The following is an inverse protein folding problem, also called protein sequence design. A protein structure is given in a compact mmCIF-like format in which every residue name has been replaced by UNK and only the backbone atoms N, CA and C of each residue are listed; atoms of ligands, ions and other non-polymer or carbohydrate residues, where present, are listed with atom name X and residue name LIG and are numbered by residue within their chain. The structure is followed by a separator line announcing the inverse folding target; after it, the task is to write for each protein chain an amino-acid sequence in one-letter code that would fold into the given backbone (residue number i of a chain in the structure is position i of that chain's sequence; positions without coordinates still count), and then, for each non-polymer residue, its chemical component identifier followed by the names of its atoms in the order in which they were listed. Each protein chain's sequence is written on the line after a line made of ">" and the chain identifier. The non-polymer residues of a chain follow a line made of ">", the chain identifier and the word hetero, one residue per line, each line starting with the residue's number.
data_IF_826420336900
#
_entry.id   IF_826420336900
#
_cell.length_a   1.000
_cell.length_b   1.000
_cell.length_c   1.000
_cell.angle_alpha   90.00
_cell.angle_beta   90.00
_cell.angle_gamma   90.00
#
_symmetry.space_group_name_H-M   'P 1'
#
loop_
_entity.id
_entity.type
_entity.pdbx_description
1 polymer ?
#
# COMPACT_ATOMS: atom_id res chain seq x y z
N UNK A 1 9.51 0.52 4.63
CA UNK A 1 8.25 0.21 3.46
C UNK A 1 7.84 2.16 2.79
N UNK A 2 7.95 2.54 1.69
CA UNK A 2 8.01 3.86 1.35
C UNK A 2 6.81 4.78 1.93
N UNK A 3 7.25 5.77 2.08
CA UNK A 3 6.41 6.49 2.66
C UNK A 3 4.86 7.07 1.75
N UNK A 4 5.49 7.07 0.29
CA UNK A 4 3.82 7.19 -0.58
C UNK A 4 3.04 6.03 -0.48
N UNK A 5 3.32 4.66 -0.44
CA UNK A 5 2.20 3.69 -0.37
C UNK A 5 1.52 3.80 0.99
N UNK A 6 1.75 4.23 2.21
CA UNK A 6 1.52 4.71 3.25
C UNK A 6 0.24 5.78 3.38
N UNK A 7 1.08 6.33 2.32
CA UNK A 7 0.17 8.18 1.87
C UNK A 7 -1.45 7.65 1.46
N UNK A 8 -0.94 7.14 -0.14
CA UNK A 8 -2.02 6.13 -0.50
C UNK A 8 -3.03 5.28 -0.52
N UNK A 9 -2.70 4.50 0.62
CA UNK A 9 -3.44 3.81 1.44
C UNK A 9 -4.56 4.76 2.58
N UNK A 10 -3.72 5.90 3.23
CA UNK A 10 -4.34 6.88 3.84
C UNK A 10 -5.80 7.56 3.53
N UNK A 11 -5.19 8.06 2.46
CA UNK A 11 -5.83 8.86 1.15
C UNK A 11 -7.12 8.09 0.66
N UNK A 12 -7.07 6.96 0.20
CA UNK A 12 -8.02 6.23 -0.44
C UNK A 12 -9.25 6.03 0.93
N UNK A 13 -8.53 5.53 2.52
CA UNK A 13 -9.71 5.02 3.31
C UNK A 13 -10.29 6.54 3.87
N UNK A 14 -9.66 7.64 3.64
CA UNK A 14 -10.16 8.56 3.98
C UNK A 14 -11.44 9.19 3.04
N UNK A 15 -10.91 8.54 1.89
CA UNK A 15 -12.31 9.10 0.57
C UNK A 15 -13.32 7.77 0.54
N UNK A 16 -13.33 6.38 1.75
CA UNK A 16 -14.23 5.75 2.77
C UNK A 16 -14.35 4.92 1.25
N UNK A 17 -13.17 4.63 1.07
CA UNK A 17 -12.90 3.42 0.07
C UNK A 17 -11.67 2.61 0.89
N UNK A 18 -12.05 1.33 0.20
CA UNK A 18 -11.24 0.17 0.67
C UNK A 18 -10.57 -0.19 0.00
N UNK A 19 -9.15 -1.18 0.39
CA UNK A 19 -8.28 -1.07 -0.38
C UNK A 19 -7.19 -2.19 0.26
N UNK A 20 -6.74 -2.86 -0.71
CA UNK A 20 -5.22 -3.60 -0.55
C UNK A 20 -4.35 -3.39 -0.83
N UNK A 21 -2.89 -3.95 0.38
CA UNK A 21 -1.78 -3.11 0.54
C UNK A 21 -1.00 -3.73 1.22
N UNK A 22 0.53 -4.16 0.39
CA UNK A 22 1.66 -4.96 0.99
C UNK A 22 2.10 -4.39 2.67
N UNK A 23 2.35 -4.23 3.63
CA UNK A 23 2.84 -3.71 4.54
C UNK A 23 3.50 -4.09 5.31
N UNK A 24 4.80 -3.90 5.86
CA UNK A 24 5.53 -3.93 6.73
C UNK A 24 5.41 -3.36 7.42
N UNK A 25 5.08 -4.04 8.90
CA UNK A 25 4.74 -3.93 10.51
C UNK A 25 6.60 -4.52 11.03
N UNK A 26 6.13 -3.48 12.41
CA UNK A 26 7.72 -3.65 13.36
C UNK A 26 7.20 -4.92 14.33
N UNK A 27 7.64 -5.40 14.75
CA UNK A 27 7.49 -6.42 15.71
C UNK A 27 8.10 -5.57 17.13
N UNK A 28 7.34 -6.33 18.62
CA UNK A 28 7.79 -5.44 19.64
C UNK A 28 9.34 -5.62 19.76
N UNK A 29 9.70 -6.56 19.25
CA UNK A 29 11.33 -6.76 19.48
C UNK A 29 12.14 -5.88 18.62
N UNK A 30 11.72 -5.16 17.47
CA UNK A 30 12.21 -4.61 16.61
C UNK A 30 12.59 -5.27 15.13
N UNK A 31 12.03 -6.58 15.17
CA UNK A 31 11.72 -7.23 13.60
C UNK A 31 10.92 -6.52 12.68
N UNK A 32 10.64 -7.02 11.93
CA UNK A 32 9.55 -6.94 10.60
C UNK A 32 9.24 -7.99 9.62
N UNK A 33 7.77 -7.81 9.79
CA UNK A 33 6.97 -9.03 8.92
C UNK A 33 5.64 -8.23 7.92
N UNK A 34 5.80 -8.79 6.94
CA UNK A 34 4.85 -8.74 5.66
C UNK A 34 3.62 -9.22 6.12
N UNK A 35 2.75 -8.34 5.81
CA UNK A 35 1.01 -8.56 5.50
C UNK A 35 0.79 -7.92 4.30
N UNK A 36 -0.40 -8.66 3.46
CA UNK A 36 -1.09 -8.23 2.87
C UNK A 36 -2.49 -7.88 3.82
N UNK A 37 -2.85 -6.83 3.75
CA UNK A 37 -3.64 -6.05 4.33
C UNK A 37 -4.57 -5.53 3.47
N UNK A 38 -6.30 -6.07 3.97
CA UNK A 38 -7.17 -5.61 3.34
C UNK A 38 -8.27 -4.54 4.72
N UNK A 39 -8.13 -3.51 3.90
CA UNK A 39 -8.95 -2.31 5.09
C UNK A 39 -9.97 -1.99 4.39
N UNK A 40 -11.02 -1.92 5.38
CA UNK A 40 -12.56 -1.51 4.63
C UNK A 40 -12.59 -0.27 5.98
N UNK A 41 -13.34 0.72 5.23
CA UNK A 41 -14.39 1.56 6.39
C UNK A 41 -15.10 0.83 6.99
N UNK A 42 -15.70 1.42 8.07
CA UNK A 42 -17.05 0.95 8.62
C UNK A 42 -17.56 1.87 9.41
N UNK A 43 -19.08 1.32 9.36
CA UNK A 43 -19.81 2.67 9.11
C UNK A 43 -21.07 1.32 10.50
N UNK A 44 -22.14 2.82 10.92
CA UNK A 44 -23.23 2.39 11.93
C UNK A 44 -24.16 2.18 11.15
N UNK A 45 -24.79 1.58 11.75
CA UNK A 45 -26.55 1.84 11.09
C UNK A 45 -27.33 2.98 10.48
N UNK A 46 -26.59 4.51 11.22
CA UNK A 46 -26.97 5.44 10.41
C UNK A 46 -26.15 5.67 9.47
N UNK A 47 -24.90 5.13 8.88
CA UNK A 47 -24.16 5.63 7.79
C UNK A 47 -23.18 6.37 8.02
N UNK A 48 -22.82 6.69 9.88
CA UNK A 48 -21.23 7.22 10.17
C UNK A 48 -19.97 6.48 10.02
N UNK A 49 -19.20 6.96 9.64
CA UNK A 49 -18.21 6.34 9.26
C UNK A 49 -17.29 6.37 11.25
N UNK A 50 -17.40 5.00 11.82
CA UNK A 50 -16.93 4.75 13.15
C UNK A 50 -15.66 4.10 13.01
N UNK A 51 -15.07 3.83 11.92
CA UNK A 51 -13.33 3.57 12.02
C UNK A 51 -13.36 2.15 10.88
N UNK A 52 -11.93 1.34 10.81
CA UNK A 52 -11.29 0.60 9.92
C UNK A 52 -11.21 -0.55 10.49
N UNK A 53 -11.83 -1.70 9.57
CA UNK A 53 -11.24 -2.98 10.03
C UNK A 53 -10.54 -3.11 9.11
N UNK A 54 -9.46 -3.86 9.65
CA UNK A 54 -8.14 -4.74 8.96
C UNK A 54 -7.65 -6.19 8.87
N UNK A 55 -8.95 -6.61 8.01
CA UNK A 55 -7.76 -8.40 8.03
C UNK A 55 -6.57 -8.51 7.06
N UNK A 56 -5.78 -9.46 7.72
CA UNK A 56 -4.24 -9.48 6.89
C UNK A 56 -3.85 -10.91 6.78
N UNK A 57 -3.47 -11.01 5.88
CA UNK A 57 -2.79 -12.22 5.27
C UNK A 57 -1.54 -12.71 5.17
N UNK A 58 -0.60 -13.38 5.62
CA UNK A 58 0.55 -14.23 5.01
C UNK A 58 0.73 -14.16 3.50
N UNK A 59 1.76 -13.28 2.93
CA UNK A 59 1.64 -13.30 1.57
C UNK A 59 3.10 -14.21 1.32
N UNK A 60 2.36 -14.18 -0.11
CA UNK A 60 3.34 -15.34 -0.52
C UNK A 60 4.94 -15.04 -1.05
N UNK A 61 5.71 -15.44 -0.66
CA UNK A 61 7.01 -15.09 -0.67
C UNK A 61 7.45 -14.47 -2.05
N UNK A 62 6.85 -15.35 -2.73
CA UNK A 62 7.18 -14.66 -4.72
C UNK A 62 6.42 -13.06 -4.94
N UNK A 63 5.68 -12.91 -4.08
CA UNK A 63 5.10 -11.38 -4.13
C UNK A 63 5.54 -10.77 -3.25
N UNK A 64 6.03 -11.15 -1.91
CA UNK A 64 7.08 -10.41 -1.80
C UNK A 64 8.25 -9.92 -2.63
N UNK A 65 8.83 -10.97 -3.20
CA UNK A 65 10.24 -10.11 -4.09
C UNK A 65 9.82 -9.07 -4.98
N UNK A 66 8.86 -9.22 -5.52
CA UNK A 66 8.22 -8.79 -6.69
C UNK A 66 8.08 -6.85 -5.84
N UNK A 67 7.08 -7.07 -4.93
CA UNK A 67 6.74 -5.92 -4.44
C UNK A 67 8.02 -4.84 -3.64
N UNK A 68 8.79 -6.02 -2.95
CA UNK A 68 9.99 -5.48 -2.96
C UNK A 68 11.05 -4.51 -3.49
N UNK A 69 11.20 -4.98 -4.83
CA UNK A 69 11.42 -4.13 -5.66
C UNK A 69 11.07 -3.08 -6.21
N UNK A 70 9.40 -3.27 -6.15
CA UNK A 70 8.98 -1.74 -6.72
C UNK A 70 8.49 -1.06 -5.25
N UNK A 71 9.16 -1.44 -4.05
CA UNK A 71 9.38 -0.67 -3.06
C UNK A 71 10.77 0.41 -2.97
N UNK A 72 11.43 -0.62 -3.95
CA UNK A 72 13.15 -0.54 -3.81
C UNK A 72 13.00 1.04 -4.89
N UNK A 73 12.20 1.15 -6.00
CA UNK A 73 12.13 2.00 -7.13
C UNK A 73 11.40 3.02 -6.03
N UNK A 74 10.46 3.14 -5.89
CA UNK A 74 9.35 4.21 -4.68
C UNK A 74 10.47 5.02 -3.74
N UNK A 75 11.35 3.93 -2.99
CA UNK A 75 12.37 4.61 -1.88
C UNK A 75 13.17 5.57 -2.48
N UNK A 76 14.00 4.81 -3.96
CA UNK A 76 14.47 5.67 -4.44
C UNK A 76 14.42 6.97 -4.82
N UNK A 77 13.20 7.14 -5.53
CA UNK A 77 12.65 8.29 -5.40
C UNK A 77 12.39 9.66 -4.38
N UNK A 78 11.84 8.81 -3.66
CA UNK A 78 12.15 9.59 -2.23
C UNK A 78 13.48 9.65 -1.18
N UNK A 79 14.36 9.20 -1.70
CA UNK A 79 15.78 9.68 -1.28
C UNK A 79 16.33 10.62 -2.25
N UNK A 80 15.88 10.81 -3.48
CA UNK A 80 16.58 11.83 -4.20
C UNK A 80 16.27 13.40 -3.95
N UNK A 81 15.26 13.37 -3.17
CA UNK A 81 14.49 14.77 -2.71
C UNK A 81 15.70 15.05 -1.17
N UNK A 82 15.61 16.41 -1.64
CA UNK A 82 16.16 17.19 -0.28
C UNK A 82 14.79 16.94 0.69
N UNK A 83 13.96 17.62 0.59
CA UNK A 83 12.76 17.78 1.01
C UNK A 83 11.49 16.60 1.14
N UNK A 84 11.50 15.72 2.65
CA UNK A 84 10.81 14.57 2.44
C UNK A 84 9.43 14.42 2.24
N UNK A 85 8.54 15.44 2.00
CA UNK A 85 7.34 16.06 1.64
C UNK A 85 7.36 15.89 0.49
N UNK A 86 8.49 16.82 -0.52
CA UNK A 86 8.29 16.94 -1.83
C UNK A 86 8.40 15.23 -3.05
N UNK A 87 9.74 14.11 -1.67
CA UNK A 87 10.21 13.08 -2.31
C UNK A 87 8.97 12.13 -1.97
N UNK A 88 7.95 12.45 -0.91
CA UNK A 88 6.86 11.43 -0.76
C UNK A 88 5.59 11.92 -2.09
N UNK A 89 5.89 13.11 -2.13
CA UNK A 89 4.94 13.53 -3.62
C UNK A 89 5.28 12.74 -5.02
N UNK A 90 6.60 13.09 -5.16
CA UNK A 90 6.76 12.61 -6.34
C UNK A 90 6.69 11.06 -6.46
N UNK A 91 7.48 10.16 -5.51
CA UNK A 91 7.07 8.63 -5.16
C UNK A 91 5.71 8.53 -5.11
N UNK A 92 4.58 8.98 -4.49
CA UNK A 92 3.21 9.10 -5.02
C UNK A 92 2.79 9.45 -6.86
N UNK A 93 3.43 10.13 -7.41
CA UNK A 93 2.91 10.35 -8.76
C UNK A 93 3.36 9.62 -9.48
N UNK A 94 4.64 8.71 -9.27
CA UNK A 94 5.15 8.04 -10.06
C UNK A 94 4.45 6.37 -9.77
N UNK A 95 4.07 6.54 -8.71
CA UNK A 95 3.41 5.17 -8.57
C UNK A 95 2.27 5.25 -8.86
N UNK A 96 0.85 6.11 -8.77
CA UNK A 96 -0.30 6.50 -9.69
C UNK A 96 0.32 6.44 -11.17
N UNK A 97 1.25 6.94 -11.62
CA UNK A 97 1.81 6.96 -13.13
C UNK A 97 1.71 5.67 -13.56
N UNK A 98 2.13 5.14 -12.75
CA UNK A 98 2.56 3.34 -13.05
C UNK A 98 1.44 2.72 -13.40
N UNK A 99 0.66 2.59 -12.26
CA UNK A 99 -0.70 1.83 -12.54
C UNK A 99 -1.70 2.56 -13.39
N UNK A 100 -1.75 3.45 -13.93
CA UNK A 100 -2.18 4.31 -15.02
C UNK A 100 -1.82 3.58 -15.92
N UNK A 101 -0.50 3.86 -16.52
CA UNK A 101 0.44 2.73 -17.33
C UNK A 101 -0.08 1.43 -17.71
N UNK A 102 -0.12 0.82 -16.89
CA UNK A 102 -0.99 -0.57 -16.90
C UNK A 102 -2.10 -0.79 -16.63
N UNK A 103 -2.95 0.74 -16.75
CA UNK A 103 -4.37 0.52 -16.96
C UNK A 103 -5.76 -0.35 -15.82
N UNK A 104 -4.47 -0.01 -14.79
CA UNK A 104 -5.45 -1.11 -13.43
C UNK A 104 -5.06 -0.49 -11.86
N UNK A 105 -6.11 -0.60 -11.23
CA UNK A 105 -6.02 0.08 -10.03
C UNK A 105 -4.53 -0.83 -9.08
N UNK A 106 -4.57 -0.49 -7.95
CA UNK A 106 -3.74 -0.89 -7.02
C UNK A 106 -3.80 -2.53 -6.50
N UNK A 107 -5.61 -2.79 -6.32
CA UNK A 107 -5.95 -4.15 -6.11
C UNK A 107 -5.87 -4.84 -7.09
N UNK A 108 -6.07 -4.59 -8.23
CA UNK A 108 -5.92 -5.49 -9.86
C UNK A 108 -4.58 -5.25 -10.20
N UNK A 109 -3.51 -4.53 -9.94
CA UNK A 109 -2.28 -4.76 -9.68
C UNK A 109 -1.42 -5.61 -8.75
N UNK A 110 -2.11 -5.87 -7.32
CA UNK A 110 -2.16 -6.91 -6.00
C UNK A 110 -2.78 -8.41 -6.57
N UNK A 111 -3.62 -8.24 -7.18
CA UNK A 111 -4.40 -9.40 -7.58
C UNK A 111 -3.92 -10.30 -9.11
N UNK A 112 -3.25 -9.60 -9.99
CA UNK A 112 -2.31 -10.27 -11.24
C UNK A 112 -1.06 -11.12 -10.43
N UNK A 113 -0.27 -10.66 -9.78
CA UNK A 113 0.55 -11.12 -9.05
C UNK A 113 0.19 -12.24 -7.97
N UNK A 114 -1.16 -12.36 -8.44
CA UNK A 114 -1.42 -14.04 -7.44
C UNK A 114 -1.52 -14.87 -8.56
N UNK A 115 -0.04 -15.67 -8.52
CA UNK A 115 -0.50 -17.02 -9.37
C UNK A 115 -1.69 -17.50 -8.38
N UNK A 116 -2.75 -18.65 -9.29
CA UNK A 116 -3.57 -19.42 -9.15
C UNK A 116 -3.22 -20.67 -7.87
N UNK A 117 -3.87 -20.39 -6.74
CA UNK A 117 -3.46 -22.05 -5.90
C UNK A 117 -3.16 -23.14 -6.47
#
# INVERSE_FOLDING_TARGET
>A
MPRCIFKFMWDTLQQQREIFAYVINMCANGDHYWVLAHIVPTFDLEGNHIGYHSSRRCPHRKNIATIQKHYRELLAIEKSYKNPKEGMQASLDSFVASLEKLGVSYAEFIFSMRSAA
#
